data_IF_423243923875
#
_entry.id   IF_423243923875
#
_cell.length_a   1.000
_cell.length_b   1.000
_cell.length_c   1.000
_cell.angle_alpha   90.00
_cell.angle_beta   90.00
_cell.angle_gamma   90.00
#
_symmetry.space_group_name_H-M   'P 1'
#
loop_
_entity.id
_entity.type
_entity.pdbx_description
1 polymer ?
#
# COMPACT_ATOMS: atom_id res chain seq x y z
N UNK A 1 13.31 41.21 6.17
CA UNK A 1 12.76 39.81 5.34
C UNK A 1 12.54 38.98 6.33
N UNK A 2 11.49 38.30 5.88
CA UNK A 2 11.54 37.09 7.05
C UNK A 2 12.41 36.01 6.63
N UNK A 3 12.69 35.92 7.90
CA UNK A 3 14.24 35.15 8.45
C UNK A 3 14.19 33.60 8.10
N UNK A 4 15.51 33.66 6.80
CA UNK A 4 15.27 32.20 6.19
C UNK A 4 15.38 31.43 7.63
N UNK A 5 15.30 29.98 7.27
CA UNK A 5 15.28 28.56 8.52
C UNK A 5 16.70 28.61 8.41
N UNK A 6 17.22 28.51 9.37
CA UNK A 6 19.00 28.17 9.49
C UNK A 6 18.93 26.47 9.16
N UNK A 7 19.90 26.37 8.04
CA UNK A 7 20.30 25.23 7.91
C UNK A 7 19.86 24.45 6.52
N UNK A 8 18.72 25.66 5.84
CA UNK A 8 17.81 24.96 5.10
C UNK A 8 18.25 25.11 3.58
N UNK A 9 19.78 24.76 3.12
CA UNK A 9 19.66 25.43 1.31
C UNK A 9 19.27 24.83 0.21
N UNK A 10 19.21 25.39 -0.90
CA UNK A 10 19.90 26.54 -1.79
C UNK A 10 18.46 27.07 -1.39
N UNK A 11 19.12 28.91 -0.90
CA UNK A 11 18.64 30.00 -0.70
C UNK A 11 17.62 30.18 -2.15
N UNK A 12 18.67 30.50 -3.43
CA UNK A 12 17.81 30.20 -4.36
C UNK A 12 18.37 29.55 -5.28
N UNK A 13 17.36 29.22 -6.66
CA UNK A 13 17.93 28.25 -7.63
C UNK A 13 19.27 29.21 -8.31
N UNK A 14 19.88 28.34 -9.56
CA UNK A 14 20.92 29.42 -10.46
C UNK A 14 20.03 30.05 -11.22
N UNK A 15 20.93 31.19 -11.80
CA UNK A 15 19.92 31.65 -12.24
C UNK A 15 19.41 31.66 -14.18
N UNK A 16 20.63 30.73 -14.68
CA UNK A 16 20.37 29.82 -15.88
C UNK A 16 19.02 28.87 -16.26
N UNK A 17 18.73 28.51 -14.68
CA UNK A 17 17.36 27.34 -14.87
C UNK A 17 15.80 28.51 -14.79
N UNK A 18 15.97 29.41 -14.45
CA UNK A 18 14.77 30.58 -14.83
C UNK A 18 13.89 30.24 -14.15
N UNK A 19 13.64 30.06 -12.85
CA UNK A 19 13.17 28.85 -11.70
C UNK A 19 12.91 29.66 -10.47
N UNK A 20 11.96 29.37 -9.78
CA UNK A 20 10.99 30.15 -8.72
C UNK A 20 12.21 29.59 -7.47
N UNK A 21 12.50 30.51 -5.95
CA UNK A 21 13.31 30.17 -5.20
C UNK A 21 11.96 29.30 -4.14
N UNK A 22 12.57 28.69 -3.24
CA UNK A 22 12.03 28.17 -1.69
C UNK A 22 11.10 26.93 -1.92
N UNK A 23 11.24 26.48 -3.14
CA UNK A 23 11.06 25.02 -3.42
C UNK A 23 10.95 24.23 -2.20
N UNK A 24 12.15 24.48 -0.78
CA UNK A 24 12.29 23.53 -0.18
C UNK A 24 11.34 23.75 1.26
N UNK A 25 10.74 24.52 1.17
CA UNK A 25 9.76 25.34 2.44
C UNK A 25 8.64 24.91 2.38
N UNK A 26 8.35 24.15 0.28
CA UNK A 26 7.05 23.52 0.86
C UNK A 26 6.85 22.32 -0.29
N UNK A 27 5.71 21.13 0.61
CA UNK A 27 5.67 19.90 0.00
C UNK A 27 5.19 20.17 -1.50
N UNK A 28 5.99 20.18 -2.51
CA UNK A 28 5.39 20.14 -3.73
C UNK A 28 6.62 19.49 -5.03
N UNK A 29 6.63 18.95 -6.13
CA UNK A 29 7.20 18.28 -6.81
C UNK A 29 8.61 19.40 -6.98
N UNK A 30 9.44 18.98 -6.91
CA UNK A 30 10.68 20.39 -6.74
C UNK A 30 11.08 20.41 -8.43
N UNK A 31 10.89 19.67 -9.05
CA UNK A 31 11.72 20.27 -10.62
C UNK A 31 10.11 21.64 -11.20
N UNK A 32 9.30 21.50 -10.36
CA UNK A 32 8.27 22.46 -11.12
C UNK A 32 8.93 23.94 -10.45
N UNK A 33 9.43 24.31 -9.67
CA UNK A 33 10.09 25.26 -9.68
C UNK A 33 11.39 25.80 -10.59
N UNK A 34 11.53 24.68 -11.54
CA UNK A 34 12.34 24.93 -12.81
C UNK A 34 14.01 24.04 -12.05
N UNK A 35 14.36 23.36 -13.11
CA UNK A 35 15.32 22.76 -13.11
C UNK A 35 16.40 22.74 -14.09
N UNK A 36 17.79 21.99 -14.32
CA UNK A 36 18.93 22.38 -15.42
C UNK A 36 18.30 21.63 -16.97
N UNK A 37 17.39 20.52 -16.87
CA UNK A 37 16.22 20.31 -18.32
C UNK A 37 14.86 20.58 -18.27
N UNK A 38 13.89 21.51 -17.34
CA UNK A 38 12.92 21.82 -16.92
C UNK A 38 12.67 23.40 -16.75
N UNK A 39 11.58 23.55 -17.42
CA UNK A 39 11.41 24.78 -17.22
C UNK A 39 10.62 25.01 -15.17
N UNK A 40 10.66 26.15 -15.22
CA UNK A 40 9.77 26.83 -13.44
C UNK A 40 8.40 26.93 -14.00
N UNK A 41 7.31 26.04 -13.87
CA UNK A 41 5.65 26.15 -13.61
C UNK A 41 5.36 25.35 -12.96
N UNK A 42 5.48 26.36 -11.57
CA UNK A 42 4.78 26.13 -10.53
C UNK A 42 3.17 26.04 -10.45
N UNK A 43 2.78 25.24 -10.77
CA UNK A 43 1.02 25.00 -11.20
C UNK A 43 0.41 24.99 -9.77
N UNK A 44 -0.70 25.56 -10.08
CA UNK A 44 -1.85 25.42 -8.67
C UNK A 44 -3.27 24.51 -9.39
N UNK A 45 -3.57 23.53 -8.57
CA UNK A 45 -4.69 22.93 -9.22
C UNK A 45 -5.67 21.93 -8.16
N UNK A 46 -6.29 21.05 -8.35
CA UNK A 46 -6.71 19.76 -8.12
C UNK A 46 -6.33 18.80 -8.99
N UNK A 47 -5.17 18.19 -8.74
CA UNK A 47 -4.43 17.26 -9.58
C UNK A 47 -4.42 15.92 -9.66
N UNK A 48 -5.49 15.48 -8.34
CA UNK A 48 -6.02 14.17 -8.25
C UNK A 48 -7.38 14.16 -8.08
N UNK A 49 -8.67 13.22 -8.08
CA UNK A 49 -9.60 13.14 -8.28
C UNK A 49 -10.37 13.21 -6.66
N UNK A 50 -11.34 14.20 -7.19
CA UNK A 50 -12.23 14.33 -5.35
C UNK A 50 -13.27 13.23 -5.37
N UNK A 51 -13.81 12.50 -4.01
CA UNK A 51 -14.84 11.86 -4.08
C UNK A 51 -15.72 12.03 -3.04
N UNK A 52 -16.80 11.84 -2.88
CA UNK A 52 -17.96 11.90 -1.70
C UNK A 52 -17.95 10.16 -0.84
N UNK A 53 -17.32 9.91 0.46
CA UNK A 53 -17.49 8.49 0.88
C UNK A 53 -18.74 8.58 2.05
N UNK A 54 -19.65 7.70 1.99
CA UNK A 54 -20.76 7.60 2.77
C UNK A 54 -20.22 6.05 3.36
N UNK A 55 -20.73 6.71 4.88
CA UNK A 55 -19.95 5.45 5.76
C UNK A 55 -21.65 4.74 6.61
N UNK A 56 -21.32 3.51 6.26
CA UNK A 56 -23.14 2.83 7.32
C UNK A 56 -22.90 2.13 8.32
N UNK A 57 -23.74 2.93 9.13
CA UNK A 57 -23.50 2.86 10.60
C UNK A 57 -24.23 1.79 11.26
N UNK A 58 -24.76 0.71 10.43
CA UNK A 58 -25.53 -0.29 10.84
C UNK A 58 -24.51 -1.22 10.98
N UNK A 59 -24.84 -2.13 12.43
CA UNK A 59 -24.16 -3.80 12.40
C UNK A 59 -24.17 -4.42 10.47
N UNK A 60 -23.61 -4.85 10.45
CA UNK A 60 -23.27 -5.12 9.05
C UNK A 60 -22.89 -4.58 7.74
N UNK A 61 -22.89 -3.19 7.58
CA UNK A 61 -22.64 -2.35 6.61
C UNK A 61 -20.91 -3.19 6.41
N UNK A 62 -20.28 -2.43 4.84
CA UNK A 62 -19.28 -2.54 4.53
C UNK A 62 -18.19 -1.25 5.05
N UNK A 63 -17.37 -2.19 5.76
CA UNK A 63 -16.28 -1.29 6.33
C UNK A 63 -15.27 -0.51 5.17
N UNK A 64 -14.97 0.51 5.18
CA UNK A 64 -14.44 1.28 4.28
C UNK A 64 -12.45 1.32 4.50
N UNK A 65 -11.70 0.50 3.30
CA UNK A 65 -10.45 0.20 3.36
C UNK A 65 -10.05 1.39 2.83
N UNK A 66 -9.08 2.39 3.30
CA UNK A 66 -8.68 3.21 2.91
C UNK A 66 -7.08 3.16 2.32
N UNK A 67 -6.57 2.30 2.34
CA UNK A 67 -5.23 1.57 2.32
C UNK A 67 -4.52 0.41 2.68
N UNK A 68 -4.41 -0.55 1.21
CA UNK A 68 -3.67 -1.76 1.41
C UNK A 68 -2.00 -1.63 1.56
N UNK A 69 -1.22 -2.24 2.63
CA UNK A 69 -0.02 -2.30 2.12
C UNK A 69 0.44 -4.10 2.34
N UNK A 70 0.87 -4.58 1.09
CA UNK A 70 1.25 -5.90 1.34
C UNK A 70 2.87 -5.79 1.34
N UNK A 71 2.97 -6.68 2.04
CA UNK A 71 5.15 -7.18 2.29
C UNK A 71 4.76 -8.86 2.11
N UNK A 72 5.69 -9.39 1.74
CA UNK A 72 5.60 -10.65 1.35
C UNK A 72 7.17 -10.86 1.62
N UNK A 73 7.84 -11.96 2.23
CA UNK A 73 8.88 -12.71 2.84
C UNK A 73 9.54 -14.34 2.31
N UNK A 74 10.34 -14.64 1.97
CA UNK A 74 10.43 -16.01 2.10
C UNK A 74 10.75 -16.09 2.96
N UNK A 75 10.12 -17.54 3.72
CA UNK A 75 10.19 -18.39 5.15
C UNK A 75 11.92 -18.71 5.45
N UNK A 76 12.40 -19.01 4.35
CA UNK A 76 13.78 -19.46 4.49
C UNK A 76 14.79 -18.77 4.38
N UNK A 77 15.72 -17.56 5.02
CA UNK A 77 16.40 -16.46 5.00
C UNK A 77 17.51 -16.80 3.85
N UNK A 78 17.95 -16.21 2.89
CA UNK A 78 19.23 -15.89 2.21
C UNK A 78 19.33 -17.16 1.29
N UNK A 79 18.87 -18.35 1.10
CA UNK A 79 18.76 -19.34 0.31
C UNK A 79 18.07 -19.19 -1.04
N UNK A 80 18.60 -18.60 -2.27
CA UNK A 80 18.25 -18.37 -3.59
C UNK A 80 18.06 -20.39 -4.54
N UNK A 81 17.57 -21.15 -3.17
CA UNK A 81 16.85 -22.86 -3.85
C UNK A 81 15.95 -22.63 -4.49
N UNK A 82 15.74 -22.79 -5.76
CA UNK A 82 14.08 -22.91 -6.52
C UNK A 82 13.38 -23.96 -6.59
N UNK A 83 13.77 -24.05 -5.25
CA UNK A 83 12.34 -25.71 -5.19
C UNK A 83 10.92 -25.45 -4.92
N UNK A 84 10.61 -25.45 -6.27
CA UNK A 84 9.12 -25.34 -6.23
C UNK A 84 8.23 -25.73 -5.25
N UNK A 85 8.40 -25.26 -4.01
CA UNK A 85 7.54 -26.08 -2.59
C UNK A 85 7.74 -24.70 -1.33
N UNK A 86 8.74 -24.03 -1.43
CA UNK A 86 8.82 -23.18 -0.54
C UNK A 86 7.81 -22.01 -0.12
N UNK A 87 7.12 -21.63 1.45
CA UNK A 87 6.36 -21.24 2.06
C UNK A 87 6.82 -19.83 1.73
N UNK A 88 5.62 -19.41 1.38
CA UNK A 88 5.65 -17.43 1.28
C UNK A 88 4.73 -16.72 2.85
N UNK A 89 5.58 -15.81 3.61
CA UNK A 89 4.80 -15.38 3.93
C UNK A 89 4.23 -13.95 2.96
N UNK A 90 2.98 -13.33 3.69
CA UNK A 90 2.47 -12.33 3.29
C UNK A 90 1.65 -11.96 4.04
N UNK A 91 2.32 -10.64 4.68
CA UNK A 91 1.93 -9.15 5.84
C UNK A 91 0.74 -8.61 4.65
N UNK A 92 -0.31 -8.45 5.30
CA UNK A 92 -1.11 -7.59 4.97
C UNK A 92 -1.37 -6.63 5.87
N UNK A 93 -1.32 -5.28 6.03
CA UNK A 93 -1.97 -3.73 6.54
C UNK A 93 -2.92 -2.94 5.98
N UNK A 94 -3.57 -2.90 6.03
CA UNK A 94 -5.02 -2.24 5.96
C UNK A 94 -5.17 -1.04 6.95
N UNK A 95 -5.81 0.07 6.39
CA UNK A 95 -6.46 0.88 7.04
C UNK A 95 -7.68 0.71 6.65
N UNK A 96 -8.47 1.61 8.16
CA UNK A 96 -9.96 1.10 7.92
C UNK A 96 -10.18 2.77 8.41
N UNK A 97 -10.90 3.31 7.60
CA UNK A 97 -12.20 4.67 7.99
C UNK A 97 -13.23 4.20 8.74
N UNK A 98 -12.78 4.56 10.15
CA UNK A 98 -14.19 4.37 10.98
C UNK A 98 -14.41 5.68 11.28
N UNK A 99 -15.83 5.92 11.58
CA UNK A 99 -16.22 6.86 12.44
C UNK A 99 -16.25 7.18 13.58
N UNK A 100 -16.06 8.14 14.57
CA UNK A 100 -15.35 8.16 16.18
C UNK A 100 -16.89 7.82 16.68
N UNK A 101 -17.64 7.58 16.33
CA UNK A 101 -19.21 7.38 16.78
C UNK A 101 -19.71 6.13 16.75
N UNK A 102 -18.71 5.23 16.17
CA UNK A 102 -19.10 4.00 15.29
C UNK A 102 -19.13 3.10 17.15
N UNK A 103 -20.17 2.49 17.04
CA UNK A 103 -20.66 1.65 18.52
C UNK A 103 -20.46 0.03 18.03
N UNK A 104 -19.74 -0.57 16.48
CA UNK A 104 -19.78 -1.82 16.15
C UNK A 104 -18.45 -2.21 17.56
N UNK A 105 -18.43 -3.47 17.86
CA UNK A 105 -17.24 -4.08 18.50
C UNK A 105 -16.71 -5.19 17.46
N UNK A 106 -16.64 -5.42 16.81
CA UNK A 106 -16.13 -6.28 15.70
C UNK A 106 -16.33 -5.91 13.62
N UNK A 107 -14.98 -6.33 13.51
CA UNK A 107 -15.07 -6.39 11.73
C UNK A 107 -14.94 -7.68 11.34
N UNK A 108 -15.51 -8.34 10.41
CA UNK A 108 -14.68 -9.14 9.65
C UNK A 108 -14.05 -9.23 8.43
N UNK A 109 -12.73 -9.40 8.00
CA UNK A 109 -12.18 -9.40 7.18
C UNK A 109 -12.59 -10.83 6.14
N UNK A 110 -12.45 -10.91 5.11
CA UNK A 110 -12.42 -11.44 4.01
C UNK A 110 -10.97 -11.31 2.51
N UNK A 111 -10.74 -12.41 2.47
CA UNK A 111 -9.26 -12.41 1.80
C UNK A 111 -9.58 -13.34 0.63
N UNK A 112 -9.60 -12.98 -0.58
CA UNK A 112 -9.52 -14.16 -1.27
C UNK A 112 -7.99 -13.83 -2.56
N UNK A 113 -7.15 -14.77 -2.84
CA UNK A 113 -5.98 -14.55 -3.72
C UNK A 113 -6.30 -15.41 -5.18
N UNK A 114 -6.42 -14.73 -6.33
CA UNK A 114 -6.30 -15.86 -7.04
C UNK A 114 -5.13 -15.01 -8.28
N UNK A 115 -4.74 -16.07 -9.04
CA UNK A 115 -3.81 -16.27 -9.65
C UNK A 115 -3.88 -15.40 -11.21
N UNK A 116 -3.21 -15.04 -11.72
CA UNK A 116 -2.91 -14.80 -13.38
C UNK A 116 -4.46 -15.50 -14.17
N UNK A 117 -4.53 -16.72 -14.35
CA UNK A 117 -5.29 -17.13 -14.98
C UNK A 117 -6.65 -16.56 -14.36
N UNK A 118 -7.32 -16.38 -12.94
CA UNK A 118 -8.84 -15.74 -11.85
C UNK A 118 -8.44 -17.87 -12.00
N UNK A 119 -7.50 -18.51 -11.57
CA UNK A 119 -8.08 -19.54 -10.28
C UNK A 119 -8.02 -19.46 -8.98
N UNK A 120 -8.65 -19.86 -8.35
CA UNK A 120 -8.14 -19.52 -6.77
C UNK A 120 -7.01 -20.50 -5.94
N UNK A 121 -6.02 -19.14 -5.64
CA UNK A 121 -4.88 -19.48 -5.30
C UNK A 121 -5.08 -19.62 -3.72
N UNK A 122 -5.67 -18.73 -3.13
CA UNK A 122 -6.31 -19.16 -1.56
C UNK A 122 -7.60 -18.42 -1.19
N UNK A 123 -8.54 -19.43 -0.81
CA UNK A 123 -9.82 -18.99 -0.42
C UNK A 123 -10.44 -18.83 0.93
N UNK A 124 -11.01 -18.36 1.40
CA UNK A 124 -11.56 -18.28 2.85
C UNK A 124 -10.51 -17.56 3.97
N UNK A 125 -9.48 -17.06 4.20
CA UNK A 125 -9.42 -16.46 4.92
C UNK A 125 -10.31 -15.79 5.41
N UNK A 126 -10.85 -16.16 6.34
CA UNK A 126 -11.50 -15.01 7.82
C UNK A 126 -11.17 -14.54 9.01
N UNK A 127 -10.81 -13.30 9.04
CA UNK A 127 -10.68 -12.49 10.47
C UNK A 127 -11.35 -11.95 11.21
N UNK A 128 -11.50 -12.05 12.31
CA UNK A 128 -12.61 -11.66 13.25
C UNK A 128 -11.39 -10.32 13.87
N UNK A 129 -11.19 -9.19 13.02
CA UNK A 129 -10.92 -8.29 14.08
C UNK A 129 -11.67 -7.45 15.01
N UNK A 130 -10.59 -7.13 16.49
CA UNK A 130 -12.01 -6.32 17.18
C UNK A 130 -11.83 -5.01 16.89
N UNK A 131 -12.36 -4.07 17.04
CA UNK A 131 -12.34 -2.30 16.89
C UNK A 131 -11.18 -2.10 17.60
N UNK A 132 -10.94 -2.61 19.12
CA UNK A 132 -10.51 -1.81 19.68
C UNK A 132 -8.83 -2.27 19.06
N UNK A 133 -8.09 -3.43 18.94
CA UNK A 133 -7.11 -3.39 18.24
C UNK A 133 -7.16 -2.93 16.87
N UNK A 134 -7.86 -2.19 15.93
CA UNK A 134 -7.96 -1.31 15.14
C UNK A 134 -7.79 -0.24 15.33
N UNK A 135 -6.07 0.28 15.54
CA UNK A 135 -5.40 1.21 15.05
C UNK A 135 -5.74 1.97 14.00
N UNK A 136 -5.77 3.13 13.72
CA UNK A 136 -4.90 3.97 12.58
C UNK A 136 -3.91 3.61 12.24
N UNK A 137 -3.41 3.40 11.46
CA UNK A 137 -2.06 3.00 10.59
C UNK A 137 -1.25 1.96 11.12
N UNK A 138 -2.23 0.72 12.09
CA UNK A 138 -1.61 -0.44 12.35
C UNK A 138 -2.05 -1.55 12.35
N UNK A 139 -3.71 -2.11 11.64
CA UNK A 139 -4.33 -2.85 11.68
C UNK A 139 -3.83 -4.05 10.56
N UNK A 140 -2.94 -4.67 11.35
CA UNK A 140 -2.42 -5.32 10.20
C UNK A 140 -3.02 -7.26 10.53
N UNK A 141 -3.43 -8.05 9.12
CA UNK A 141 -3.74 -9.55 9.08
C UNK A 141 -2.55 -10.41 8.70
N UNK A 142 -2.10 -11.22 9.03
CA UNK A 142 -0.99 -12.09 8.37
C UNK A 142 -1.34 -13.39 7.73
N UNK A 143 -1.36 -13.58 6.61
CA UNK A 143 -1.72 -14.79 5.54
C UNK A 143 -0.28 -15.50 5.52
N UNK A 144 -0.20 -16.53 5.82
CA UNK A 144 0.70 -18.00 6.04
C UNK A 144 0.32 -18.22 4.29
N UNK A 145 1.03 -18.49 3.40
CA UNK A 145 1.22 -19.66 1.53
C UNK A 145 1.84 -20.14 2.18
N UNK A 146 1.19 -20.92 2.15
CA UNK A 146 1.99 -22.24 2.09
C UNK A 146 3.24 -23.38 1.27
N UNK A 147 2.53 -23.13 0.01
CA UNK A 147 2.93 -23.49 -1.16
C UNK A 147 2.15 -23.04 -2.87
N UNK A 148 3.14 -23.38 -3.60
CA UNK A 148 2.55 -23.01 -5.04
C UNK A 148 2.51 -21.89 -5.80
N UNK A 149 3.28 -20.88 -4.57
CA UNK A 149 3.49 -19.51 -5.22
C UNK A 149 4.63 -19.88 -6.57
N UNK A 150 4.39 -19.09 -6.90
CA UNK A 150 5.49 -18.37 -8.34
C UNK A 150 5.76 -16.61 -7.86
N UNK A 151 7.06 -16.80 -7.97
CA UNK A 151 7.63 -14.79 -7.50
C UNK A 151 8.00 -14.24 -8.97
N UNK A 152 7.37 -12.67 -8.41
CA UNK A 152 7.78 -11.84 -9.45
C UNK A 152 8.95 -11.32 -9.88
N UNK A 153 9.44 -11.58 -10.88
CA UNK A 153 11.02 -11.26 -11.44
C UNK A 153 10.41 -9.76 -11.97
N UNK A 154 11.69 -8.79 -12.08
CA UNK A 154 11.63 -7.87 -12.76
C UNK A 154 12.12 -8.67 -14.37
N UNK A 155 12.09 -7.36 -15.38
CA UNK A 155 12.13 -7.44 -16.78
C UNK A 155 13.85 -8.35 -17.09
N UNK A 156 13.48 -8.97 -17.60
CA UNK A 156 14.81 -10.21 -18.09
C UNK A 156 15.19 -11.29 -17.13
N UNK A 157 14.54 -11.25 -15.68
CA UNK A 157 15.42 -12.01 -15.02
C UNK A 157 13.88 -13.22 -14.46
N UNK A 158 13.20 -13.19 -15.12
CA UNK A 158 12.32 -14.42 -14.30
C UNK A 158 10.53 -14.14 -15.10
N UNK A 159 9.82 -15.18 -14.86
CA UNK A 159 8.23 -14.23 -15.20
C UNK A 159 7.66 -13.26 -14.15
N UNK A 160 7.10 -12.62 -14.38
CA UNK A 160 6.09 -11.03 -13.78
C UNK A 160 4.79 -11.42 -13.64
N UNK A 161 5.11 -13.05 -12.34
CA UNK A 161 3.67 -13.48 -11.66
C UNK A 161 3.31 -12.70 -11.02
N UNK A 162 1.77 -12.31 -11.78
CA UNK A 162 1.24 -11.27 -10.26
C UNK A 162 -0.65 -12.27 -9.98
N UNK A 163 -0.61 -11.47 -8.70
CA UNK A 163 -2.05 -12.59 -8.13
C UNK A 163 -2.92 -11.45 -8.21
N UNK A 164 -4.28 -11.86 -8.08
CA UNK A 164 -4.90 -10.70 -7.65
C UNK A 164 -5.50 -11.13 -6.55
N UNK A 165 -5.64 -9.47 -5.25
CA UNK A 165 -5.97 -9.66 -3.78
C UNK A 165 -7.36 -9.20 -3.87
N UNK A 166 -8.26 -10.24 -3.46
CA UNK A 166 -9.48 -9.47 -3.23
C UNK A 166 -10.01 -9.31 -2.01
N UNK A 167 -10.39 -8.05 -1.38
CA UNK A 167 -10.37 -7.98 -0.02
C UNK A 167 -11.96 -7.12 0.16
N UNK A 168 -12.60 -7.86 1.34
CA UNK A 168 -13.85 -7.51 1.67
C UNK A 168 -13.52 -7.17 3.21
N UNK A 169 -14.57 -5.92 3.57
CA UNK A 169 -14.80 -5.87 5.37
C UNK A 169 -16.09 -5.42 5.61
N UNK A 170 -16.52 -5.81 6.32
CA UNK A 170 -17.60 -5.54 7.11
C UNK A 170 -18.08 -5.61 8.57
N UNK A 171 -18.98 -4.59 9.59
CA UNK A 171 -18.63 -4.65 10.65
C UNK A 171 -19.74 -5.72 11.14
N UNK A 172 -19.58 -6.17 12.51
CA UNK A 172 -20.55 -6.83 13.46
C UNK A 172 -20.03 -8.20 12.62
N UNK A 173 -21.12 -9.19 13.30
CA UNK A 173 -21.40 -10.95 12.98
C UNK A 173 -22.43 -11.06 12.00
N UNK A 174 -22.90 -10.11 10.99
CA UNK A 174 -23.88 -10.43 10.14
C UNK A 174 -23.51 -10.93 8.87
N UNK A 175 -23.92 -11.47 8.05
CA UNK A 175 -23.72 -11.84 6.44
C UNK A 175 -22.72 -10.64 5.70
N UNK A 176 -22.07 -11.14 4.88
CA UNK A 176 -21.10 -10.13 4.40
C UNK A 176 -21.67 -9.37 3.29
N UNK A 177 -21.74 -8.25 3.98
CA UNK A 177 -22.03 -6.92 3.08
C UNK A 177 -21.28 -5.74 2.16
N UNK A 178 -20.15 -6.49 1.50
CA UNK A 178 -19.18 -5.71 0.86
C UNK A 178 -19.03 -6.34 -0.56
N UNK A 179 -18.68 -5.48 -1.16
CA UNK A 179 -18.30 -5.65 -2.57
C UNK A 179 -16.63 -5.10 -2.64
N UNK A 180 -16.11 -6.80 -2.80
CA UNK A 180 -14.39 -6.83 -2.47
C UNK A 180 -13.67 -5.77 -3.50
N UNK A 181 -12.74 -5.06 -2.64
CA UNK A 181 -12.09 -4.21 -3.46
C UNK A 181 -10.66 -4.84 -3.97
N UNK A 182 -10.31 -4.82 -5.22
CA UNK A 182 -9.18 -5.95 -5.87
C UNK A 182 -7.87 -5.02 -6.08
N UNK A 183 -6.38 -5.79 -5.63
CA UNK A 183 -5.22 -5.27 -5.80
C UNK A 183 -4.64 -6.39 -6.61
N UNK A 184 -3.81 -5.84 -7.76
CA UNK A 184 -2.72 -6.35 -7.86
C UNK A 184 -1.71 -6.57 -7.08
N UNK A 185 -0.99 -7.73 -6.65
CA UNK A 185 -0.12 -8.23 -5.62
C UNK A 185 1.17 -8.99 -6.63
N UNK A 186 2.23 -8.94 -5.65
CA UNK A 186 3.35 -9.94 -6.34
C UNK A 186 3.84 -10.29 -5.16
N UNK A 187 4.45 -11.43 -5.14
CA UNK A 187 5.30 -12.34 -4.65
C UNK A 187 7.19 -12.21 -4.19
N UNK A 188 7.68 -11.43 -4.10
CA UNK A 188 9.10 -10.80 -4.42
C UNK A 188 9.93 -10.37 -2.84
N UNK A 189 10.92 -11.16 -2.43
CA UNK A 189 12.15 -10.15 -2.05
C UNK A 189 12.90 -9.55 -2.08
N UNK A 190 13.32 -8.13 -1.53
CA UNK A 190 14.47 -7.35 -1.84
C UNK A 190 15.35 -6.82 -0.98
N UNK A 191 16.53 -6.97 -1.04
CA UNK A 191 17.65 -7.02 0.17
C UNK A 191 18.53 -6.21 -0.91
N UNK A 192 19.20 -5.22 -0.15
CA UNK A 192 20.26 -4.72 -0.18
C UNK A 192 21.50 -4.91 0.19
N UNK A 193 22.20 -5.64 -0.24
CA UNK A 193 23.38 -6.34 0.12
C UNK A 193 24.53 -5.68 0.22
N UNK A 194 25.44 -5.35 1.46
CA UNK A 194 26.33 -4.40 1.36
C UNK A 194 27.77 -5.26 1.58
N UNK A 195 28.62 -5.40 0.79
CA UNK A 195 29.68 -5.96 0.94
C UNK A 195 30.86 -4.68 1.12
N UNK A 196 31.64 -5.34 2.70
CA UNK A 196 33.37 -4.18 2.93
C UNK A 196 34.01 -4.09 1.23
N UNK A 197 34.30 -3.37 0.49
CA UNK A 197 35.79 -3.80 -0.41
C UNK A 197 36.98 -4.34 0.30
#
# INVERSE_FOLDING_TARGET
>A
AADWPKGVPPKSLPSAWNGFDKVQLIRKEPCSFGWDWGPGLATSGIWKDIGVITHERENGGPVIIEGITWETSSTNGDELDQSSYEPWMAYLYMNFSLPADTTIHRVNVELLLTDGSGATFYDGFWEKLRILDLLPGKSGINLLVTSGVKPWWPNGYGEQQRYTLAVCAWAGDSERACVPKRFTVGFRSVELVMEDD
#
